data_IF_362664219915
#
_entry.id   IF_362664219915
#
_cell.length_a   1.000
_cell.length_b   1.000
_cell.length_c   1.000
_cell.angle_alpha   90.00
_cell.angle_beta   90.00
_cell.angle_gamma   90.00
#
_symmetry.space_group_name_H-M   'P 1'
#
loop_
_entity.id
_entity.type
_entity.pdbx_description
1 polymer ?
#
# COMPACT_ATOMS: atom_id res chain seq x y z
N UNK A 1 -23.70 -3.76 -2.44
CA UNK A 1 -23.01 -5.31 -2.21
C UNK A 1 -21.83 -5.06 -4.13
N UNK A 2 -20.38 -5.20 -3.80
CA UNK A 2 -19.79 -4.95 -4.62
C UNK A 2 -18.94 -5.88 -3.94
N UNK A 3 -18.87 -7.13 -5.15
CA UNK A 3 -17.80 -8.22 -5.28
C UNK A 3 -17.00 -7.76 -6.33
N UNK A 4 -16.01 -8.31 -5.79
CA UNK A 4 -14.79 -7.89 -6.81
C UNK A 4 -13.57 -8.65 -6.14
N UNK A 5 -13.59 -10.00 -7.01
CA UNK A 5 -13.06 -11.21 -7.21
C UNK A 5 -11.84 -10.80 -7.68
N UNK A 6 -10.97 -9.36 -7.41
CA UNK A 6 -10.08 -9.82 -8.05
C UNK A 6 -8.60 -10.07 -7.47
N UNK A 7 -7.83 -10.64 -8.23
CA UNK A 7 -6.53 -11.48 -8.37
C UNK A 7 -5.51 -9.53 -8.43
N UNK A 8 -5.41 -8.78 -7.12
CA UNK A 8 -4.98 -7.28 -7.02
C UNK A 8 -3.85 -7.17 -7.00
N UNK A 9 -2.97 -8.37 -8.05
CA UNK A 9 -1.48 -8.20 -8.17
C UNK A 9 -0.72 -6.24 -9.12
N UNK A 10 0.21 -5.94 -8.28
CA UNK A 10 0.49 -4.77 -8.65
C UNK A 10 2.11 -4.47 -8.70
N UNK A 11 2.47 -4.16 -10.24
CA UNK A 11 3.89 -4.00 -10.16
C UNK A 11 4.38 -2.68 -9.96
N UNK A 12 5.26 -2.56 -9.73
CA UNK A 12 6.29 -1.33 -9.35
C UNK A 12 6.94 -1.07 -10.42
N UNK A 13 7.01 0.34 -10.45
CA UNK A 13 7.25 1.07 -11.45
C UNK A 13 8.48 2.52 -10.95
N UNK A 14 8.90 2.02 -9.78
CA UNK A 14 9.64 2.66 -8.79
C UNK A 14 10.72 2.31 -8.46
N UNK A 15 11.02 0.97 -8.31
CA UNK A 15 12.26 -0.37 -7.73
C UNK A 15 12.30 -0.34 -9.89
N UNK A 16 14.37 -0.61 -9.48
CA UNK A 16 14.24 -1.23 -11.21
C UNK A 16 14.03 -2.33 -11.08
N UNK A 17 13.91 -3.27 -10.00
CA UNK A 17 13.59 -4.44 -9.91
C UNK A 17 12.31 -4.68 -10.46
N UNK A 18 11.69 -3.48 -10.35
CA UNK A 18 10.05 -3.60 -10.96
C UNK A 18 9.22 -5.14 -10.72
N UNK A 19 8.79 -5.37 -9.40
CA UNK A 19 8.88 -6.17 -9.05
C UNK A 19 7.25 -6.22 -8.72
N UNK A 20 6.41 -7.67 -9.37
CA UNK A 20 5.00 -7.91 -8.93
C UNK A 20 4.57 -8.43 -8.04
N UNK A 21 4.08 -7.79 -7.00
CA UNK A 21 3.12 -7.57 -5.56
C UNK A 21 2.00 -8.14 -5.64
N UNK A 22 1.36 -9.08 -5.28
CA UNK A 22 0.22 -9.37 -4.72
C UNK A 22 -0.05 -8.16 -3.12
N UNK A 23 -1.81 -8.03 -3.48
CA UNK A 23 -2.01 -7.29 -2.38
C UNK A 23 -1.45 -8.23 -0.98
N UNK A 24 -1.07 -7.40 -0.16
CA UNK A 24 -0.60 -7.97 1.09
C UNK A 24 1.24 -8.70 0.93
N UNK A 25 1.45 -8.73 0.26
CA UNK A 25 2.81 -8.92 -0.24
C UNK A 25 4.03 -7.58 -0.68
N UNK A 26 5.40 -7.58 0.25
CA UNK A 26 6.07 -6.95 0.26
C UNK A 26 7.41 -7.34 -0.91
N UNK A 27 7.48 -6.20 -1.48
CA UNK A 27 8.52 -6.09 -2.65
C UNK A 27 9.85 -6.75 -1.78
N UNK A 28 11.13 -7.55 -3.03
CA UNK A 28 12.35 -7.58 -2.66
C UNK A 28 13.40 -6.47 -2.34
N UNK A 29 12.56 -5.35 -2.36
CA UNK A 29 13.46 -4.01 -1.98
C UNK A 29 13.25 -3.72 -0.65
N UNK A 30 12.42 -4.24 0.07
CA UNK A 30 11.94 -3.87 1.94
C UNK A 30 11.24 -2.71 1.48
N UNK A 31 11.52 -1.69 1.05
CA UNK A 31 10.94 -0.27 0.95
C UNK A 31 9.66 -0.20 0.83
N UNK A 32 8.69 -1.35 0.09
CA UNK A 32 7.61 -0.40 -0.37
C UNK A 32 6.97 -2.10 -0.45
N UNK A 33 5.62 -2.25 -0.23
CA UNK A 33 4.48 -3.06 -0.26
C UNK A 33 3.25 -2.94 -1.11
N UNK A 34 2.47 -4.23 -1.39
CA UNK A 34 1.49 -3.90 -1.99
C UNK A 34 0.08 -3.87 -1.01
N UNK A 35 -0.54 -2.69 -1.39
CA UNK A 35 -2.07 -2.91 -0.26
C UNK A 35 -2.81 -2.81 -1.30
N UNK A 36 -4.38 -3.17 -1.37
CA UNK A 36 -4.98 -3.15 -2.04
C UNK A 36 -5.11 -2.92 -3.71
N UNK A 37 -4.68 -3.57 -4.00
CA UNK A 37 -4.02 -3.66 -5.65
C UNK A 37 -3.06 -2.01 -6.04
N UNK A 38 -2.38 -0.93 -4.49
CA UNK A 38 -1.88 -0.13 -4.70
C UNK A 38 -0.29 -0.27 -4.34
N UNK A 39 0.57 -0.01 -4.89
CA UNK A 39 2.10 0.05 -3.93
C UNK A 39 2.53 1.28 -3.23
N UNK A 40 2.41 1.19 -1.60
CA UNK A 40 2.75 1.75 -1.10
C UNK A 40 4.11 1.89 -0.79
N UNK A 41 4.89 2.86 0.41
CA UNK A 41 6.03 2.41 0.82
C UNK A 41 5.83 2.39 1.91
N UNK A 42 6.88 0.99 2.39
CA UNK A 42 6.96 0.74 3.65
C UNK A 42 7.16 1.81 4.65
N UNK A 43 7.84 2.91 4.45
CA UNK A 43 8.14 4.20 5.04
C UNK A 43 7.13 5.12 5.65
N UNK A 44 5.84 4.99 4.65
CA UNK A 44 4.82 6.05 5.28
C UNK A 44 3.52 5.47 5.80
N UNK A 45 3.97 4.87 6.78
CA UNK A 45 2.92 4.61 7.64
C UNK A 45 3.59 5.06 9.64
N UNK A 46 5.20 6.06 9.00
CA UNK A 46 5.22 6.87 9.67
C UNK A 46 5.39 8.01 9.80
N UNK A 47 4.31 8.98 8.88
CA UNK A 47 4.55 10.54 8.83
C UNK A 47 3.19 11.01 8.62
N UNK A 48 2.73 11.65 9.54
CA UNK A 48 1.73 12.56 10.01
C UNK A 48 0.70 12.39 10.21
N UNK A 49 -0.17 12.71 11.01
CA UNK A 49 -1.29 13.84 11.29
C UNK A 49 -2.89 13.40 10.43
N UNK A 50 -3.29 12.78 11.41
CA UNK A 50 -4.92 13.06 12.21
C UNK A 50 -4.71 13.04 13.41
N UNK A 51 -4.05 14.07 13.87
CA UNK A 51 -4.86 14.96 14.88
C UNK A 51 -6.17 15.14 14.41
N UNK A 52 -7.49 14.20 14.65
CA UNK A 52 -8.45 14.33 14.89
C UNK A 52 -8.63 14.84 16.21
N UNK A 53 -8.59 16.20 16.26
CA UNK A 53 -8.94 16.84 17.79
C UNK A 53 -10.66 16.48 17.73
N UNK A 54 -11.13 15.67 19.40
CA UNK A 54 -12.83 15.50 19.58
C UNK A 54 -12.76 16.72 19.59
N UNK A 55 -13.87 17.48 17.99
CA UNK A 55 -14.58 18.22 18.27
C UNK A 55 -15.90 17.65 19.08
N UNK A 56 -16.12 17.64 20.41
CA UNK A 56 -17.11 17.47 21.18
C UNK A 56 -18.92 18.20 20.35
N UNK A 57 -19.47 17.33 20.18
CA UNK A 57 -21.20 18.03 20.24
C UNK A 57 -22.02 17.16 19.95
#
# INVERSE_FOLDING_TARGET
MEDDSTNKWVRCPICPHTCRLMSGQTGICGARHAVDGRVVPANYGKVTAVCLDPIEK
#
